data_IF_232942746201
#
_entry.id   IF_232942746201
#
_cell.length_a   1.000
_cell.length_b   1.000
_cell.length_c   1.000
_cell.angle_alpha   90.00
_cell.angle_beta   90.00
_cell.angle_gamma   90.00
#
_symmetry.space_group_name_H-M   'P 1'
#
loop_
_entity.id
_entity.type
_entity.pdbx_description
1 polymer ?
#
# COMPACT_ATOMS: atom_id res chain seq x y z
N UNK A 1 55.23 -6.23 11.45
CA UNK A 1 55.39 -5.89 9.55
C UNK A 1 54.30 -6.27 9.42
N UNK A 2 53.62 -5.40 9.18
CA UNK A 2 51.97 -5.54 8.53
C UNK A 2 52.26 -5.30 7.15
N UNK A 3 51.38 -7.08 6.71
CA UNK A 3 51.03 -6.59 5.15
C UNK A 3 49.18 -7.04 5.44
N UNK A 4 48.86 -5.78 4.61
CA UNK A 4 47.25 -5.55 4.81
C UNK A 4 46.33 -6.97 3.65
N UNK A 5 45.81 -7.26 3.59
CA UNK A 5 44.51 -8.06 3.32
C UNK A 5 43.73 -6.92 2.84
N UNK A 6 43.88 -6.64 1.55
CA UNK A 6 42.74 -5.48 0.84
C UNK A 6 42.34 -6.39 -0.10
N UNK A 7 40.44 -6.62 -1.07
CA UNK A 7 40.19 -7.06 -1.76
C UNK A 7 39.64 -8.31 -1.32
N UNK A 8 38.29 -8.19 -0.73
CA UNK A 8 37.24 -9.17 -0.80
C UNK A 8 36.19 -8.25 -1.65
N UNK A 9 36.32 -8.50 -2.59
CA UNK A 9 35.12 -8.00 -3.98
C UNK A 9 34.12 -8.49 -4.29
N UNK A 10 32.45 -8.03 -3.83
CA UNK A 10 31.28 -8.09 -3.23
C UNK A 10 30.53 -8.46 -4.74
N UNK A 11 31.04 -9.92 -4.81
CA UNK A 11 30.25 -10.59 -6.35
C UNK A 11 28.90 -11.69 -5.66
N UNK A 12 28.40 -10.89 -5.38
CA UNK A 12 26.17 -11.57 -5.95
C UNK A 12 26.19 -11.92 -7.08
N UNK A 13 27.02 -12.87 -7.06
CA UNK A 13 27.19 -13.47 -8.84
C UNK A 13 25.48 -14.17 -8.60
N UNK A 14 24.61 -13.63 -9.46
CA UNK A 14 23.18 -14.78 -10.05
C UNK A 14 24.36 -15.47 -11.79
N UNK A 15 24.16 -16.45 -10.74
CA UNK A 15 24.70 -17.45 -11.79
C UNK A 15 23.52 -17.85 -12.74
N UNK A 16 23.43 -17.82 -14.04
CA UNK A 16 22.38 -18.04 -14.87
C UNK A 16 23.50 -19.45 -15.81
N UNK A 17 22.52 -20.72 -15.99
CA UNK A 17 23.01 -21.45 -16.58
C UNK A 17 24.69 -21.44 -17.36
N UNK A 18 25.47 -22.71 -17.36
CA UNK A 18 27.00 -22.22 -17.68
C UNK A 18 26.83 -21.82 -18.89
N UNK A 19 26.07 -21.47 -19.81
CA UNK A 19 26.21 -21.07 -21.47
C UNK A 19 25.32 -19.43 -21.61
N UNK A 20 25.64 -18.67 -19.83
CA UNK A 20 25.17 -17.33 -20.28
C UNK A 20 26.20 -16.86 -18.57
N UNK A 21 27.36 -16.33 -19.04
CA UNK A 21 28.15 -15.06 -18.30
C UNK A 21 27.41 -13.94 -18.10
N UNK A 22 26.98 -14.00 -17.11
CA UNK A 22 26.21 -12.14 -16.59
C UNK A 22 27.74 -11.37 -16.44
N UNK A 23 28.78 -11.43 -17.00
CA UNK A 23 29.77 -10.20 -17.15
C UNK A 23 29.43 -9.45 -18.02
N UNK A 24 28.84 -8.47 -17.44
CA UNK A 24 28.15 -7.44 -18.67
C UNK A 24 27.16 -7.79 -19.86
N UNK A 25 26.15 -7.21 -19.50
CA UNK A 25 25.15 -7.42 -20.88
C UNK A 25 25.97 -6.51 -21.71
N UNK A 26 26.46 -6.82 -22.88
CA UNK A 26 27.37 -6.31 -23.73
C UNK A 26 26.11 -6.48 -24.95
N UNK A 27 25.63 -5.52 -25.27
CA UNK A 27 25.07 -5.08 -26.35
C UNK A 27 25.26 -5.95 -27.85
N UNK A 28 25.89 -6.95 -27.75
CA UNK A 28 26.73 -7.90 -28.60
C UNK A 28 25.24 -8.53 -29.51
N UNK A 29 24.99 -8.34 -30.75
CA UNK A 29 23.99 -8.79 -31.22
C UNK A 29 24.44 -10.59 -31.30
N UNK A 30 23.20 -11.39 -30.51
CA UNK A 30 23.29 -12.71 -30.82
C UNK A 30 23.15 -13.04 -31.98
N UNK A 31 24.52 -14.26 -32.36
CA UNK A 31 24.17 -14.71 -33.80
C UNK A 31 23.31 -15.69 -34.09
N UNK A 32 22.56 -15.07 -34.99
CA UNK A 32 21.12 -15.69 -35.93
C UNK A 32 21.54 -15.76 -36.76
N UNK A 33 21.49 -17.31 -37.06
CA UNK A 33 21.48 -18.34 -37.75
C UNK A 33 20.70 -18.29 -39.14
N UNK A 34 20.16 -16.73 -39.85
CA UNK A 34 19.64 -16.03 -40.54
C UNK A 34 19.67 -15.11 -41.14
N UNK A 35 19.57 -14.76 -42.42
CA UNK A 35 19.93 -13.82 -42.76
C UNK A 35 19.55 -12.29 -42.75
N UNK A 36 19.05 -11.84 -41.76
CA UNK A 36 18.82 -10.46 -41.21
C UNK A 36 19.11 -10.47 -39.26
N UNK A 37 20.54 -10.04 -39.17
CA UNK A 37 21.10 -9.69 -38.15
C UNK A 37 20.23 -8.72 -37.02
N UNK A 38 19.20 -7.99 -37.37
CA UNK A 38 18.09 -6.92 -36.82
C UNK A 38 16.89 -7.46 -36.30
N UNK A 39 16.35 -8.64 -36.65
CA UNK A 39 15.48 -9.05 -35.96
C UNK A 39 15.45 -9.60 -34.90
N UNK A 40 16.77 -10.03 -33.99
CA UNK A 40 16.43 -10.27 -32.81
C UNK A 40 17.71 -9.17 -31.96
N UNK A 41 17.00 -8.64 -31.08
CA UNK A 41 17.68 -7.55 -30.67
C UNK A 41 18.45 -8.44 -29.35
N UNK A 42 18.25 -9.10 -28.67
CA UNK A 42 18.72 -9.27 -27.39
C UNK A 42 18.01 -10.45 -26.79
N UNK A 43 18.63 -11.21 -26.19
CA UNK A 43 18.17 -12.80 -25.37
C UNK A 43 17.19 -12.20 -24.15
N UNK A 44 16.35 -12.89 -23.62
CA UNK A 44 15.91 -12.44 -22.71
C UNK A 44 15.14 -13.25 -22.03
N UNK A 45 15.19 -13.09 -20.62
CA UNK A 45 15.53 -14.20 -19.35
C UNK A 45 13.82 -14.38 -18.56
N UNK A 46 12.83 -15.21 -18.73
CA UNK A 46 11.58 -15.12 -18.08
C UNK A 46 12.24 -15.88 -16.23
N UNK A 47 10.99 -15.89 -15.24
CA UNK A 47 11.42 -16.98 -14.23
C UNK A 47 11.85 -18.02 -14.72
N UNK A 48 10.73 -18.65 -15.50
CA UNK A 48 11.26 -20.10 -15.61
C UNK A 48 12.57 -20.55 -15.98
N UNK A 49 13.50 -19.64 -16.35
CA UNK A 49 14.39 -19.59 -17.02
C UNK A 49 15.84 -19.93 -16.45
N UNK A 50 15.94 -19.31 -14.75
CA UNK A 50 16.61 -18.96 -13.50
C UNK A 50 16.28 -19.49 -12.33
N UNK A 51 17.55 -19.97 -11.58
CA UNK A 51 16.78 -20.30 -10.35
C UNK A 51 18.36 -19.31 -9.30
N UNK A 52 17.63 -19.41 -7.85
CA UNK A 52 18.64 -19.19 -6.90
C UNK A 52 19.73 -20.32 -6.42
N UNK A 53 21.10 -19.98 -6.60
CA UNK A 53 21.66 -20.93 -6.65
C UNK A 53 21.88 -20.32 -4.66
N UNK A 54 21.68 -22.29 -4.04
CA UNK A 54 22.04 -22.15 -2.74
C UNK A 54 23.18 -21.37 -1.97
N UNK A 55 23.21 -20.41 -0.78
CA UNK A 55 24.27 -19.87 -0.58
C UNK A 55 24.77 -20.49 0.82
N UNK A 56 26.14 -19.99 1.58
CA UNK A 56 26.48 -20.20 3.05
C UNK A 56 24.85 -19.12 3.69
N UNK A 57 24.64 -20.07 4.78
CA UNK A 57 23.68 -18.91 5.30
C UNK A 57 23.70 -19.68 6.77
N UNK A 58 22.99 -18.72 8.31
CA UNK A 58 23.41 -18.53 9.48
C UNK A 58 21.96 -18.01 9.70
N UNK A 59 20.96 -17.70 8.95
CA UNK A 59 19.74 -17.94 9.20
C UNK A 59 18.70 -18.62 8.91
N UNK A 60 18.45 -19.23 9.70
CA UNK A 60 17.18 -20.05 10.00
C UNK A 60 16.03 -19.61 9.20
N UNK A 61 14.78 -20.64 8.60
CA UNK A 61 13.69 -19.94 7.79
C UNK A 61 12.82 -19.07 9.05
N UNK A 62 11.99 -19.78 9.93
CA UNK A 62 11.61 -19.38 11.41
C UNK A 62 11.74 -17.88 11.50
N UNK A 63 12.92 -17.53 11.18
CA UNK A 63 13.70 -15.96 11.85
C UNK A 63 14.14 -15.35 10.46
N UNK A 64 13.69 -15.80 9.37
CA UNK A 64 14.18 -15.04 8.27
C UNK A 64 13.14 -13.74 7.77
N UNK A 65 13.95 -12.44 7.52
CA UNK A 65 13.01 -11.14 7.21
C UNK A 65 12.64 -10.91 5.47
N UNK A 66 11.47 -11.33 5.47
CA UNK A 66 10.54 -11.17 3.95
C UNK A 66 10.12 -9.68 3.61
N UNK A 67 10.45 -8.42 4.76
CA UNK A 67 10.31 -7.56 4.48
C UNK A 67 10.99 -6.72 3.58
N UNK A 68 9.92 -5.59 2.59
CA UNK A 68 11.29 -4.95 1.44
C UNK A 68 10.43 -3.74 1.20
N UNK A 69 11.22 -2.71 0.55
CA UNK A 69 10.86 -1.64 0.58
C UNK A 69 9.85 -1.50 -0.78
N UNK A 70 8.99 -1.14 -0.66
CA UNK A 70 8.14 -0.69 -1.46
C UNK A 70 8.05 0.63 -2.20
N UNK A 71 8.41 2.03 -1.45
CA UNK A 71 8.65 3.19 -2.39
C UNK A 71 9.99 3.64 -1.27
N UNK A 72 9.94 5.13 -1.64
CA UNK A 72 11.15 5.33 -0.64
C UNK A 72 11.16 5.40 0.91
N UNK A 73 9.60 5.61 1.08
CA UNK A 73 9.13 5.75 2.51
C UNK A 73 8.32 4.57 3.44
N UNK A 74 7.81 4.00 2.65
CA UNK A 74 7.07 2.97 2.70
C UNK A 74 7.74 1.13 2.70
N UNK A 75 7.76 0.43 3.60
CA UNK A 75 8.37 -0.97 3.89
C UNK A 75 7.15 -1.42 3.79
N UNK A 76 7.14 -3.08 3.41
CA UNK A 76 6.04 -3.89 3.76
C UNK A 76 6.49 -4.83 4.44
N UNK A 77 5.77 -5.37 5.37
CA UNK A 77 6.41 -6.45 6.42
C UNK A 77 6.28 -8.02 5.44
N UNK A 78 5.87 -7.78 4.51
CA UNK A 78 5.09 -9.20 3.15
C UNK A 78 5.56 -8.37 1.99
N UNK A 79 6.01 -8.57 1.16
CA UNK A 79 6.70 -8.27 -0.34
C UNK A 79 5.13 -8.52 -1.20
N UNK A 80 4.11 -8.44 -0.73
CA UNK A 80 3.13 -8.50 -1.74
C UNK A 80 2.19 -7.47 -1.58
N UNK A 81 1.87 -7.50 -2.87
CA UNK A 81 1.07 -6.11 -3.65
C UNK A 81 -0.22 -6.57 -4.22
N UNK A 82 -1.21 -6.67 -4.04
CA UNK A 82 -2.38 -6.33 -5.16
C UNK A 82 -2.96 -5.66 -5.96
N UNK A 83 -3.04 -6.64 -6.81
CA UNK A 83 -3.39 -5.41 -8.08
C UNK A 83 -4.27 -4.95 -8.65
N UNK A 84 -4.04 -3.40 -9.11
CA UNK A 84 -4.95 -2.35 -10.05
C UNK A 84 -6.31 -3.59 -10.80
N UNK A 85 -6.66 -4.20 -10.40
CA UNK A 85 -8.01 -4.66 -11.50
C UNK A 85 -9.32 -5.03 -10.99
N UNK A 86 -9.87 -4.43 -11.48
CA UNK A 86 -11.34 -5.09 -11.28
C UNK A 86 -11.72 -6.54 -11.10
N UNK A 87 -12.52 -6.78 -10.23
CA UNK A 87 -13.05 -8.03 -9.55
C UNK A 87 -11.32 -8.83 -8.74
N UNK A 88 -10.70 -8.00 -8.80
CA UNK A 88 -9.16 -8.63 -7.95
C UNK A 88 -9.44 -7.67 -6.47
N UNK A 89 -9.31 -6.53 -6.52
CA UNK A 89 -8.95 -5.41 -5.67
C UNK A 89 -9.61 -3.98 -5.58
N UNK A 90 -10.57 -4.56 -4.55
CA UNK A 90 -11.70 -3.74 -3.82
C UNK A 90 -10.91 -3.41 -2.17
N UNK A 91 -11.88 -2.64 -1.25
CA UNK A 91 -11.64 -2.10 -0.18
C UNK A 91 -11.46 -3.35 0.65
N UNK A 92 -12.21 -4.51 -0.11
CA UNK A 92 -12.30 -6.11 1.15
C UNK A 92 -10.97 -6.59 0.88
N UNK A 93 -10.21 -6.71 -0.36
CA UNK A 93 -9.03 -7.06 -0.84
C UNK A 93 -8.15 -6.40 0.02
N UNK A 94 -7.81 -4.89 -0.26
CA UNK A 94 -7.27 -4.26 0.38
C UNK A 94 -6.76 -3.85 1.80
N UNK A 95 -8.06 -4.28 2.34
CA UNK A 95 -8.15 -4.25 4.28
C UNK A 95 -7.10 -5.92 4.07
N UNK A 96 -7.79 -7.06 3.45
CA UNK A 96 -6.68 -8.09 4.11
C UNK A 96 -5.38 -8.25 3.36
N UNK A 97 -5.09 -7.61 2.04
CA UNK A 97 -3.80 -7.30 2.11
C UNK A 97 -2.53 -6.81 3.22
N UNK A 98 -3.19 -5.70 3.47
CA UNK A 98 -2.61 -4.83 4.37
C UNK A 98 -2.58 -5.47 5.78
N UNK A 99 -3.25 -6.18 6.25
CA UNK A 99 -3.57 -6.70 7.28
C UNK A 99 -2.37 -7.80 7.34
N UNK A 100 -2.48 -8.88 6.27
CA UNK A 100 -1.54 -9.68 6.31
C UNK A 100 0.33 -9.62 5.81
N UNK A 101 0.37 -8.03 6.00
CA UNK A 101 1.46 -7.17 6.16
C UNK A 101 1.84 -6.71 4.31
N UNK A 102 1.06 -7.11 3.58
CA UNK A 102 1.17 -6.20 2.60
C UNK A 102 0.79 -4.79 1.87
N UNK A 103 0.01 -4.55 0.89
CA UNK A 103 -0.79 -3.60 0.33
C UNK A 103 -1.92 -4.13 -0.72
N UNK A 104 -2.90 -3.51 -0.23
CA UNK A 104 -4.05 -3.15 -1.81
C UNK A 104 -4.01 -2.24 -2.80
N UNK A 105 -4.06 -2.47 -3.77
CA UNK A 105 -3.92 -1.09 -4.57
C UNK A 105 -5.23 -1.04 -5.14
N UNK A 106 -6.37 0.10 -5.03
CA UNK A 106 -7.67 -0.33 -5.23
C UNK A 106 -7.57 0.02 -6.93
N UNK A 107 -8.48 -0.37 -7.72
CA UNK A 107 -8.49 -0.46 -9.50
C UNK A 107 -9.48 0.92 -9.56
N UNK A 108 -9.23 1.43 -10.56
CA UNK A 108 -9.57 3.16 -11.09
C UNK A 108 -11.08 2.62 -12.63
N UNK A 109 -11.64 1.04 -12.32
CA UNK A 109 -12.70 1.06 -13.19
C UNK A 109 -14.00 1.32 -12.57
N UNK A 110 -14.25 2.74 -11.71
CA UNK A 110 -14.95 2.83 -10.81
C UNK A 110 -14.91 4.18 -11.35
N UNK A 111 -16.27 4.96 -10.67
CA UNK A 111 -16.62 6.56 -10.44
C UNK A 111 -15.47 6.93 -9.42
N UNK A 112 -15.15 8.37 -9.76
CA UNK A 112 -14.22 8.32 -8.69
C UNK A 112 -14.49 8.85 -7.12
N UNK A 113 -15.92 9.12 -7.03
CA UNK A 113 -16.46 9.21 -5.97
C UNK A 113 -16.33 7.74 -4.75
N UNK A 114 -16.73 7.03 -5.90
CA UNK A 114 -16.77 5.30 -5.26
C UNK A 114 -15.40 4.83 -4.80
N UNK A 115 -14.34 5.21 -5.76
CA UNK A 115 -12.47 4.85 -5.56
C UNK A 115 -12.47 5.10 -4.36
N UNK A 116 -12.87 6.68 -3.86
CA UNK A 116 -12.21 7.65 -2.91
C UNK A 116 -12.98 6.91 -1.58
N UNK A 117 -14.57 6.72 -1.87
CA UNK A 117 -15.00 5.96 -0.91
C UNK A 117 -14.49 4.35 -0.29
N UNK A 118 -14.26 3.63 -1.41
CA UNK A 118 -13.09 2.43 -0.70
C UNK A 118 -11.81 2.98 -0.65
N UNK A 119 -11.09 4.01 -0.71
CA UNK A 119 -9.93 4.23 0.24
C UNK A 119 -10.14 4.45 1.51
N UNK A 120 -11.51 5.09 2.03
CA UNK A 120 -12.00 5.64 3.02
C UNK A 120 -11.99 4.37 3.92
N UNK A 121 -13.20 3.74 3.14
CA UNK A 121 -13.40 2.47 4.11
C UNK A 121 -12.04 1.15 4.41
N UNK A 122 -10.68 1.61 3.61
CA UNK A 122 -9.47 1.07 4.26
C UNK A 122 -9.04 1.72 5.50
N UNK A 123 -9.19 3.26 5.33
CA UNK A 123 -8.55 4.08 6.37
C UNK A 123 -9.22 3.75 7.64
N UNK A 124 -11.18 3.54 7.64
CA UNK A 124 -11.55 3.57 8.84
C UNK A 124 -11.34 2.44 9.43
N UNK A 125 -10.89 1.17 8.61
CA UNK A 125 -11.53 -0.46 8.79
C UNK A 125 -9.72 -0.98 10.13
N UNK A 126 -8.90 0.07 10.31
CA UNK A 126 -8.38 0.26 11.39
C UNK A 126 -7.43 1.32 11.52
N UNK A 127 -8.18 1.82 12.42
CA UNK A 127 -7.17 2.86 13.53
C UNK A 127 -7.42 2.58 15.06
N UNK A 128 -6.09 2.99 15.16
CA UNK A 128 -5.61 2.54 16.44
C UNK A 128 -6.33 3.88 17.50
N UNK A 129 -6.43 4.98 16.79
CA UNK A 129 -7.91 6.01 17.35
C UNK A 129 -8.19 6.19 16.34
N UNK A 130 -9.51 6.63 16.53
CA UNK A 130 -9.94 7.33 15.08
C UNK A 130 -10.52 9.04 15.73
N UNK A 131 -9.29 10.05 14.55
CA UNK A 131 -8.65 11.32 14.82
C UNK A 131 -10.31 11.88 14.81
N UNK A 132 -11.36 11.16 13.76
CA UNK A 132 -12.43 12.25 13.33
C UNK A 132 -13.20 11.26 13.75
N UNK A 133 -13.98 11.23 14.82
CA UNK A 133 -14.94 10.21 15.17
C UNK A 133 -16.45 10.34 14.06
N UNK A 134 -17.23 10.10 13.98
CA UNK A 134 -18.46 9.85 13.68
C UNK A 134 -19.21 10.67 14.52
N UNK A 135 -19.96 12.12 14.81
CA UNK A 135 -20.45 12.14 16.15
C UNK A 135 -21.88 12.26 15.50
N UNK A 136 -22.93 12.58 16.12
CA UNK A 136 -24.50 12.98 16.78
C UNK A 136 -24.53 13.49 17.41
N UNK A 137 -25.94 14.63 17.57
CA UNK A 137 -26.13 15.87 18.46
C UNK A 137 -27.58 15.08 19.56
N UNK A 138 -27.29 15.92 20.16
CA UNK A 138 -28.82 15.70 21.35
C UNK A 138 -29.94 15.45 21.08
N UNK A 139 -30.17 16.60 19.79
CA UNK A 139 -31.37 16.83 19.41
C UNK A 139 -31.45 15.60 18.04
N UNK A 140 -30.35 14.78 17.80
CA UNK A 140 -30.51 13.56 16.90
C UNK A 140 -31.65 12.98 17.16
N UNK A 141 -32.54 12.20 16.24
CA UNK A 141 -33.42 11.16 16.71
C UNK A 141 -32.42 9.65 16.55
N UNK A 142 -32.93 8.47 16.78
CA UNK A 142 -32.57 7.59 17.41
C UNK A 142 -32.43 6.82 15.72
N UNK A 143 -33.56 7.43 15.06
CA UNK A 143 -33.34 6.47 13.76
C UNK A 143 -32.53 7.15 12.79
N UNK A 144 -31.94 8.51 13.01
CA UNK A 144 -30.85 9.30 12.63
C UNK A 144 -29.58 8.37 13.06
N UNK A 145 -29.25 7.84 14.39
CA UNK A 145 -28.40 7.23 14.86
C UNK A 145 -28.24 6.28 14.33
N UNK A 146 -28.85 5.52 14.16
CA UNK A 146 -29.05 3.80 13.31
C UNK A 146 -28.91 4.14 12.17
N UNK A 147 -29.37 5.08 11.56
CA UNK A 147 -28.91 5.17 9.78
C UNK A 147 -27.07 5.62 9.70
N UNK A 148 -26.82 6.23 10.61
CA UNK A 148 -25.29 6.47 10.78
C UNK A 148 -24.66 5.50 11.30
N UNK A 149 -25.16 4.52 12.21
CA UNK A 149 -24.45 2.94 12.23
C UNK A 149 -24.40 2.22 11.36
N UNK A 150 -25.54 1.73 10.42
CA UNK A 150 -25.92 1.44 9.49
C UNK A 150 -24.65 1.55 8.70
N UNK A 151 -24.56 3.24 7.88
CA UNK A 151 -23.68 3.33 7.14
C UNK A 151 -22.19 3.50 7.18
N UNK A 152 -22.06 3.67 8.63
CA UNK A 152 -20.63 3.67 8.94
C UNK A 152 -20.12 2.31 9.61
N UNK A 153 -21.03 1.51 9.44
CA UNK A 153 -20.70 -0.15 10.45
C UNK A 153 -20.39 0.12 11.66
N UNK A 154 -20.84 1.33 12.48
CA UNK A 154 -20.27 1.62 13.80
C UNK A 154 -21.31 1.12 14.86
N UNK A 155 -20.83 0.68 15.91
CA UNK A 155 -21.71 0.07 17.10
C UNK A 155 -22.25 1.19 18.58
N UNK A 156 -22.17 3.03 17.54
CA UNK A 156 -22.39 3.82 18.63
C UNK A 156 -20.93 4.82 18.11
N UNK A 157 -22.16 6.12 18.91
CA UNK A 157 -21.44 7.63 18.56
C UNK A 157 -21.08 8.64 19.79
N UNK A 158 -19.85 9.37 19.71
CA UNK A 158 -19.91 10.48 20.74
C UNK A 158 -21.10 11.18 20.50
N UNK A 159 -21.87 11.92 21.49
CA UNK A 159 -22.35 12.95 20.76
C UNK A 159 -21.69 14.05 21.97
N UNK A 160 -22.04 15.59 20.97
CA UNK A 160 -21.49 16.25 20.87
C UNK A 160 -22.21 17.43 20.50
N UNK A 161 -22.06 18.65 21.28
CA UNK A 161 -22.93 20.27 21.36
C UNK A 161 -22.13 20.96 20.16
N UNK A 162 -22.69 21.90 19.86
CA UNK A 162 -22.63 23.18 19.01
C UNK A 162 -21.55 23.36 18.61
N UNK A 163 -20.48 23.33 19.91
CA UNK A 163 -19.05 23.60 20.27
C UNK A 163 -18.18 22.76 20.08
N UNK A 164 -18.63 21.44 19.38
CA UNK A 164 -17.72 20.31 19.33
C UNK A 164 -17.46 19.24 21.06
N UNK A 165 -17.96 20.42 21.96
CA UNK A 165 -17.84 19.58 23.75
C UNK A 165 -18.60 18.05 23.61
N UNK A 166 -18.00 17.28 24.34
CA UNK A 166 -18.66 15.79 24.33
C UNK A 166 -19.63 16.08 25.29
N UNK A 167 -20.98 15.48 25.61
CA UNK A 167 -21.27 15.80 26.09
C UNK A 167 -22.45 14.11 26.81
N UNK A 168 -22.10 13.56 25.47
CA UNK A 168 -22.40 12.14 25.80
C UNK A 168 -22.04 11.02 25.35
N UNK A 169 -22.46 9.89 25.43
CA UNK A 169 -22.06 8.61 24.20
C UNK A 169 -23.46 8.19 23.99
N UNK A 170 -23.93 7.67 23.03
CA UNK A 170 -25.15 6.29 22.57
C UNK A 170 -24.44 5.24 21.67
N UNK A 171 -25.06 4.10 22.30
CA UNK A 171 -24.39 3.15 21.14
C UNK A 171 -26.11 2.11 21.29
N UNK A 172 -25.37 1.19 20.56
CA UNK A 172 -26.58 0.29 20.04
C UNK A 172 -27.02 -0.51 21.26
N UNK A 173 -26.43 -0.88 22.48
CA UNK A 173 -27.00 -1.03 23.83
C UNK A 173 -27.80 -0.35 24.62
N UNK A 174 -27.63 1.15 24.13
CA UNK A 174 -28.69 2.42 24.42
C UNK A 174 -29.57 2.25 23.99
N UNK A 175 -29.76 2.01 22.54
CA UNK A 175 -31.06 2.07 21.54
C UNK A 175 -31.67 0.32 21.53
N UNK A 176 -31.15 -0.81 21.39
CA UNK A 176 -31.49 -1.83 21.95
C UNK A 176 -33.00 -2.24 22.11
N UNK A 177 -33.62 -1.58 23.17
CA UNK A 177 -34.56 -1.83 23.62
C UNK A 177 -35.56 -0.58 23.25
N UNK A 178 -35.49 0.16 23.04
CA UNK A 178 -36.04 1.53 22.73
C UNK A 178 -36.77 1.11 21.81
N UNK A 179 -38.35 1.53 21.28
CA UNK A 179 -39.37 1.07 20.16
C UNK A 179 -39.53 2.09 19.34
N UNK A 180 -39.52 3.37 20.41
CA UNK A 180 -40.04 4.63 19.37
C UNK A 180 -38.74 5.43 18.65
N UNK A 181 -38.45 5.34 17.48
CA UNK A 181 -37.70 5.65 16.97
C UNK A 181 -37.52 7.01 16.84
N UNK A 182 -38.42 7.94 17.28
CA UNK A 182 -38.54 9.37 16.67
C UNK A 182 -37.66 10.10 18.17
N UNK A 183 -37.22 9.29 19.47
CA UNK A 183 -36.82 10.21 20.43
C UNK A 183 -35.90 10.34 20.29
N UNK A 184 -35.24 11.55 21.07
CA UNK A 184 -33.96 12.13 20.98
C UNK A 184 -32.93 11.28 21.77
N UNK A 185 -31.82 11.72 21.05
CA UNK A 185 -30.08 11.10 21.36
C UNK A 185 -30.50 11.20 23.18
N UNK A 186 -30.67 12.88 23.88
CA UNK A 186 -30.38 13.40 25.08
C UNK A 186 -31.41 12.51 25.98
N UNK A 187 -32.80 11.45 25.22
CA UNK A 187 -33.18 10.97 26.10
C UNK A 187 -32.72 9.36 26.90
N UNK A 188 -31.69 8.91 25.69
CA UNK A 188 -31.15 7.74 25.65
C UNK A 188 -29.93 7.66 25.73
N UNK A 189 -28.92 8.64 25.36
CA UNK A 189 -27.70 8.62 25.73
C UNK A 189 -27.28 8.01 27.37
N UNK A 190 -25.90 7.89 27.58
CA UNK A 190 -25.41 7.86 28.88
C UNK A 190 -24.26 9.36 28.65
N UNK A 191 -25.23 10.25 29.86
CA UNK A 191 -24.78 11.76 29.42
C UNK A 191 -23.17 11.89 30.52
N UNK A 192 -22.86 13.04 30.23
CA UNK A 192 -21.49 13.36 30.75
C UNK A 192 -21.59 13.49 32.47
N UNK A 193 -20.95 13.10 33.19
CA UNK A 193 -19.07 12.83 33.45
C UNK A 193 -18.72 11.44 32.48
N UNK A 194 -18.18 11.32 31.72
CA UNK A 194 -17.60 9.89 31.08
C UNK A 194 -16.36 9.93 31.18
N UNK A 195 -15.65 8.75 31.66
CA UNK A 195 -14.09 8.45 31.22
C UNK A 195 -14.19 8.80 30.07
N UNK A 196 -12.67 9.43 29.69
CA UNK A 196 -12.37 10.05 28.45
C UNK A 196 -10.87 10.00 28.96
N UNK A 197 -9.90 10.02 28.07
CA UNK A 197 -8.59 10.20 27.73
C UNK A 197 -7.89 11.67 27.23
N UNK A 198 -7.06 11.90 27.51
CA UNK A 198 -6.51 13.42 26.79
C UNK A 198 -5.99 13.23 25.74
N UNK A 199 -5.59 14.12 24.61
CA UNK A 199 -4.31 13.91 23.38
C UNK A 199 -3.24 13.61 23.98
N UNK A 200 -2.78 12.83 23.19
CA UNK A 200 -1.40 11.71 23.32
C UNK A 200 -1.44 10.61 24.21
N UNK A 201 -2.67 10.64 24.73
CA UNK A 201 -2.72 9.03 25.29
C UNK A 201 -2.19 8.03 24.92
N UNK A 202 -1.39 7.31 25.87
CA UNK A 202 -0.44 6.31 25.06
C UNK A 202 -1.77 5.21 24.91
N UNK A 203 -1.55 4.00 24.32
CA UNK A 203 -2.04 2.72 23.63
C UNK A 203 -2.36 2.14 25.17
N UNK A 204 -1.20 1.86 25.93
CA UNK A 204 -1.39 1.01 27.49
C UNK A 204 -1.93 1.48 28.59
N UNK A 205 -1.98 3.00 28.02
CA UNK A 205 -2.41 3.95 29.62
C UNK A 205 -4.46 3.75 28.86
N UNK A 206 -4.43 4.04 27.39
CA UNK A 206 -5.97 4.14 27.01
C UNK A 206 -6.28 2.80 27.06
N UNK A 207 -5.75 1.42 27.05
CA UNK A 207 -5.99 -0.43 27.40
C UNK A 207 -6.82 -0.07 29.12
N UNK A 208 -5.69 0.41 29.86
CA UNK A 208 -6.16 0.51 30.97
C UNK A 208 -6.85 0.94 31.80
N UNK A 209 -8.02 2.08 30.75
CA UNK A 209 -8.58 2.92 31.06
C UNK A 209 -10.18 2.03 30.84
N UNK A 210 -9.50 1.57 29.40
CA UNK A 210 -10.97 0.53 29.02
C UNK A 210 -11.15 -0.94 30.06
N UNK A 211 -10.35 -1.24 30.54
CA UNK A 211 -10.41 -2.48 31.04
C UNK A 211 -10.97 -2.16 32.91
N UNK A 212 -10.23 -1.14 33.18
CA UNK A 212 -10.48 -1.02 34.57
C UNK A 212 -12.11 -0.29 34.61
N UNK A 213 -12.57 0.34 33.96
CA UNK A 213 -13.75 1.29 34.08
C UNK A 213 -14.77 0.03 33.13
N UNK A 214 -14.00 -1.10 32.32
CA UNK A 214 -15.52 -2.30 31.64
C UNK A 214 -16.25 -1.32 30.49
N UNK A 215 -15.35 -0.46 29.86
CA UNK A 215 -16.23 0.31 28.80
C UNK A 215 -15.14 0.08 27.40
N UNK A 216 -16.14 -0.33 26.49
CA UNK A 216 -15.76 -0.91 24.95
C UNK A 216 -15.54 0.69 24.51
N UNK A 217 -15.36 2.45 24.72
CA UNK A 217 -15.18 3.01 23.75
C UNK A 217 -15.29 3.95 24.76
N UNK A 218 -13.52 4.70 24.47
CA UNK A 218 -12.88 5.83 25.19
C UNK A 218 -12.88 6.93 24.37
N UNK A 219 -13.71 8.00 24.57
CA UNK A 219 -13.63 9.31 23.79
C UNK A 219 -12.07 10.02 24.62
N UNK A 220 -11.48 10.50 23.40
CA UNK A 220 -10.50 11.43 23.63
C UNK A 220 -10.60 13.13 23.19
N UNK A 221 -10.48 13.55 24.31
CA UNK A 221 -10.35 14.91 24.19
C UNK A 221 -9.48 15.98 24.78
N UNK A 222 -9.57 17.18 23.97
CA UNK A 222 -8.72 18.42 24.20
C UNK A 222 -8.98 19.14 26.12
N UNK A 223 -7.93 19.81 26.07
CA UNK A 223 -7.98 20.61 27.40
C UNK A 223 -9.43 20.98 27.58
N UNK A 224 -9.84 21.49 26.66
CA UNK A 224 -11.05 22.35 26.70
C UNK A 224 -12.06 21.22 26.66
N UNK A 225 -12.43 20.00 26.75
CA UNK A 225 -13.36 18.89 27.05
C UNK A 225 -14.05 18.60 25.23
N UNK A 226 -13.40 19.31 24.39
CA UNK A 226 -14.21 19.33 23.11
C UNK A 226 -13.19 17.81 22.71
N UNK A 227 -14.17 17.12 21.76
CA UNK A 227 -13.74 15.66 21.33
C UNK A 227 -12.81 15.45 19.91
N UNK A 228 -11.96 15.25 20.11
CA UNK A 228 -10.93 15.38 19.42
C UNK A 228 -10.35 13.39 18.72
N UNK A 229 -10.72 12.85 19.12
CA UNK A 229 -10.81 11.19 19.32
C UNK A 229 -11.91 9.84 19.71
N UNK A 230 -11.60 9.12 19.01
CA UNK A 230 -12.30 7.76 19.73
C UNK A 230 -11.43 6.40 19.66
N UNK A 231 -11.61 5.93 20.89
CA UNK A 231 -10.33 4.59 21.17
C UNK A 231 -11.52 3.66 21.30
N UNK A 232 -11.23 2.55 20.49
CA UNK A 232 -12.53 1.53 21.23
C UNK A 232 -11.39 -0.23 21.15
N UNK A 233 -12.07 -0.70 22.19
CA UNK A 233 -11.55 -2.06 22.38
C UNK A 233 -11.13 -3.33 21.31
N UNK A 234 -12.09 -2.97 20.15
CA UNK A 234 -11.53 -3.45 18.82
C UNK A 234 -10.71 -3.44 17.70
N UNK A 235 -10.34 -1.43 18.49
CA UNK A 235 -8.56 -1.55 17.55
C UNK A 235 -7.63 -2.40 18.24
N UNK A 236 -7.69 -2.56 19.50
CA UNK A 236 -6.38 -3.52 20.34
C UNK A 236 -6.50 -4.72 19.74
N UNK A 237 -7.86 -5.13 19.68
CA UNK A 237 -8.05 -6.71 19.28
C UNK A 237 -7.43 -7.16 18.04
N UNK A 238 -8.13 -6.31 16.93
CA UNK A 238 -7.04 -6.46 15.58
C UNK A 238 -5.67 -6.40 15.39
N UNK A 239 -4.92 -5.48 16.17
CA UNK A 239 -3.61 -5.32 16.37
C UNK A 239 -2.81 -6.45 16.92
N UNK A 240 -3.32 -7.37 17.80
CA UNK A 240 -2.84 -8.58 18.39
C UNK A 240 -3.39 -9.30 17.17
N UNK A 241 -4.41 -9.47 16.54
CA UNK A 241 -4.90 -10.44 15.34
C UNK A 241 -3.67 -10.10 14.14
N UNK A 242 -3.27 -9.29 14.15
CA UNK A 242 -2.93 -8.77 12.71
C UNK A 242 -1.69 -8.27 13.27
N UNK A 243 -0.51 -8.68 13.70
CA UNK A 243 0.56 -7.98 14.17
C UNK A 243 1.84 -7.83 13.04
N UNK A 244 1.53 -7.88 12.00
CA UNK A 244 2.33 -7.72 11.14
C UNK A 244 1.54 -6.84 9.69
N UNK A 245 0.37 -6.47 10.27
CA UNK A 245 -0.19 -4.93 9.69
C UNK A 245 0.18 -4.00 8.97
N UNK A 246 0.63 -3.60 7.97
CA UNK A 246 1.10 -2.54 7.22
C UNK A 246 0.21 -1.03 7.47
N UNK A 247 0.86 -0.55 8.24
CA UNK A 247 -0.13 0.78 8.68
C UNK A 247 0.57 1.95 8.55
N UNK A 248 0.22 3.23 8.63
CA UNK A 248 0.47 4.52 8.36
C UNK A 248 0.93 4.94 9.82
N UNK A 249 1.47 6.31 9.91
CA UNK A 249 1.84 6.97 11.37
C UNK A 249 0.61 7.07 12.39
N UNK A 250 -0.22 6.85 11.69
CA UNK A 250 -1.51 7.19 12.49
C UNK A 250 -2.12 5.74 12.87
N UNK A 251 -1.42 4.57 12.63
CA UNK A 251 -1.95 3.25 12.59
C UNK A 251 -3.16 2.93 12.05
N UNK A 252 -3.35 3.74 10.86
CA UNK A 252 -4.78 3.08 9.76
C UNK A 252 -3.92 2.07 9.12
N UNK A 253 -4.29 1.33 8.26
CA UNK A 253 -3.73 0.42 7.08
C UNK A 253 -3.55 0.72 5.97
N UNK A 254 -2.42 0.85 5.70
CA UNK A 254 -2.03 1.27 3.68
C UNK A 254 -2.82 1.23 2.52
N UNK A 255 -2.95 1.83 1.97
CA UNK A 255 -3.28 1.48 0.79
C UNK A 255 -2.97 2.17 -0.32
N UNK A 256 -2.68 1.58 -1.66
CA UNK A 256 -2.72 2.43 -2.89
C UNK A 256 -3.77 2.65 -3.55
N UNK A 257 -3.95 3.38 -4.36
CA UNK A 257 -4.71 3.43 -5.77
C UNK A 257 -4.43 4.03 -6.92
N UNK A 258 -5.35 3.48 -7.81
CA UNK A 258 -4.81 3.27 -8.97
C UNK A 258 -5.31 4.99 -9.82
N UNK A 259 -4.50 5.46 -10.72
CA UNK A 259 -5.00 6.39 -11.80
C UNK A 259 -4.84 6.39 -13.02
N UNK A 260 -5.06 6.95 -14.15
CA UNK A 260 -4.79 6.94 -15.45
C UNK A 260 -4.33 8.57 -15.75
N UNK A 261 -3.86 8.22 -17.11
CA UNK A 261 -3.71 9.93 -17.65
C UNK A 261 -4.74 10.34 -18.81
N UNK A 262 -4.92 11.41 -18.68
CA UNK A 262 -6.22 12.64 -19.33
C UNK A 262 -6.86 12.33 -18.52
N UNK A 263 -8.47 13.16 -19.24
CA UNK A 263 -9.93 12.76 -18.50
C UNK A 263 -9.82 13.37 -17.22
N UNK A 264 -10.63 12.32 -16.21
CA UNK A 264 -10.62 12.60 -15.12
C UNK A 264 -9.52 11.93 -14.42
N UNK A 265 -8.49 11.62 -14.43
CA UNK A 265 -7.47 11.43 -13.45
C UNK A 265 -6.58 12.31 -12.83
N UNK A 266 -6.84 13.53 -13.07
CA UNK A 266 -6.38 14.65 -12.16
C UNK A 266 -7.38 14.82 -10.93
N UNK A 267 -8.49 15.13 -11.01
CA UNK A 267 -9.51 14.97 -10.12
C UNK A 267 -9.87 13.80 -9.55
N UNK A 268 -9.59 12.59 -10.23
CA UNK A 268 -9.46 10.95 -9.40
C UNK A 268 -7.97 11.43 -8.34
N UNK A 269 -7.07 11.70 -8.66
CA UNK A 269 -5.74 11.70 -7.93
C UNK A 269 -6.34 12.75 -6.66
N UNK A 270 -6.91 13.76 -7.04
CA UNK A 270 -6.77 14.20 -5.75
C UNK A 270 -7.90 14.26 -4.77
N UNK A 271 -9.09 13.65 -5.13
CA UNK A 271 -10.27 13.62 -4.79
C UNK A 271 -9.59 11.80 -3.33
N UNK A 272 -8.96 11.16 -4.60
CA UNK A 272 -8.28 9.67 -3.45
C UNK A 272 -7.05 10.13 -2.35
N UNK A 273 -6.75 11.43 -2.93
CA UNK A 273 -5.45 12.40 -1.91
C UNK A 273 -6.05 12.63 -0.62
N UNK A 274 -7.26 13.44 -0.69
CA UNK A 274 -7.93 14.00 0.26
C UNK A 274 -8.90 12.90 1.39
N UNK A 275 -9.36 11.82 0.58
CA UNK A 275 -9.33 10.56 1.07
C UNK A 275 -8.29 9.76 2.03
N UNK A 276 -7.33 10.11 1.90
CA UNK A 276 -6.16 9.83 2.24
C UNK A 276 -5.49 8.63 2.10
N UNK A 277 -5.25 8.40 0.98
CA UNK A 277 -4.70 7.34 -0.04
C UNK A 277 -3.11 7.81 0.26
N UNK A 278 -2.35 6.28 0.21
CA UNK A 278 -0.88 6.34 1.03
C UNK A 278 -0.31 6.41 -0.39
N UNK A 279 -0.72 5.69 -1.52
CA UNK A 279 -0.16 5.58 -2.65
C UNK A 279 -0.86 5.85 -3.83
N UNK A 280 -0.45 6.75 -4.85
CA UNK A 280 -0.94 6.75 -6.29
C UNK A 280 -0.11 5.78 -7.53
N UNK A 281 -0.63 5.07 -7.82
CA UNK A 281 -0.43 4.58 -9.22
C UNK A 281 -0.48 4.83 -10.26
N UNK A 282 0.45 5.52 -11.24
CA UNK A 282 -0.37 5.98 -12.49
C UNK A 282 0.12 4.62 -13.22
N UNK A 283 -1.17 3.62 -13.56
CA UNK A 283 -1.37 3.06 -14.10
C UNK A 283 -2.05 2.58 -15.62
N UNK A 284 -0.61 2.47 -16.68
CA UNK A 284 -0.84 2.09 -17.65
C UNK A 284 -0.18 1.26 -18.27
N UNK A 285 -0.90 0.87 -19.53
CA UNK A 285 0.03 -0.51 -20.52
C UNK A 285 1.33 -0.11 -21.13
N UNK A 286 1.56 1.33 -21.26
CA UNK A 286 2.95 1.66 -21.72
C UNK A 286 3.52 3.00 -21.11
N UNK A 287 4.18 3.28 -19.69
CA UNK A 287 4.57 4.14 -18.91
C UNK A 287 6.22 5.47 -19.57
N UNK A 288 6.15 4.48 -20.70
CA UNK A 288 7.41 5.45 -21.68
C UNK A 288 6.60 6.04 -22.51
N UNK A 289 5.67 7.15 -21.97
CA UNK A 289 4.94 8.09 -23.08
C UNK A 289 5.01 9.53 -21.95
N UNK A 290 5.07 10.40 -22.74
CA UNK A 290 5.33 12.04 -22.13
C UNK A 290 3.96 12.42 -21.57
N UNK A 291 2.82 11.97 -21.81
CA UNK A 291 1.69 12.06 -20.64
C UNK A 291 1.87 11.39 -19.53
N UNK A 292 2.17 10.25 -19.77
CA UNK A 292 2.42 9.66 -18.41
C UNK A 292 3.63 10.14 -17.49
N UNK A 293 4.50 10.55 -17.88
CA UNK A 293 5.69 11.21 -17.37
C UNK A 293 5.29 12.73 -16.73
N UNK A 294 4.33 13.59 -17.47
CA UNK A 294 4.02 14.84 -17.21
C UNK A 294 2.80 14.76 -16.21
N UNK A 295 2.16 13.37 -16.24
CA UNK A 295 1.68 13.14 -15.09
C UNK A 295 2.28 12.58 -13.51
N UNK A 296 2.94 12.08 -13.71
CA UNK A 296 3.70 11.70 -12.48
C UNK A 296 4.99 13.02 -12.10
N UNK A 297 5.31 13.53 -12.94
CA UNK A 297 5.82 14.89 -12.44
C UNK A 297 4.62 15.39 -11.70
N UNK A 298 3.42 16.30 -12.18
CA UNK A 298 2.54 17.01 -12.04
C UNK A 298 2.15 16.50 -10.29
N UNK A 299 1.76 15.18 -10.55
CA UNK A 299 1.45 14.51 -8.76
C UNK A 299 1.99 14.87 -8.11
N UNK A 300 3.54 14.62 -8.58
CA UNK A 300 4.53 14.63 -7.48
C UNK A 300 5.02 16.11 -7.05
N UNK A 301 5.09 16.96 -7.88
CA UNK A 301 4.78 18.63 -7.48
C UNK A 301 3.48 19.05 -6.39
N UNK A 302 2.21 18.32 -6.76
CA UNK A 302 1.31 18.94 -6.03
C UNK A 302 1.06 18.23 -4.60
N UNK A 303 1.65 16.75 -4.56
CA UNK A 303 1.56 15.79 -3.41
C UNK A 303 2.50 15.66 -2.60
N UNK A 304 3.57 16.27 -2.99
CA UNK A 304 5.23 16.28 -2.51
C UNK A 304 5.68 15.17 -1.42
N UNK A 305 5.66 15.31 -0.69
CA UNK A 305 5.70 14.04 0.27
C UNK A 305 4.87 13.50 0.88
N UNK A 306 3.39 13.95 0.99
CA UNK A 306 2.32 13.48 1.87
C UNK A 306 1.67 11.75 1.59
N UNK A 307 2.10 11.81 0.19
CA UNK A 307 1.86 10.49 -1.07
C UNK A 307 2.73 10.35 -1.94
N UNK A 308 3.05 9.00 -1.96
CA UNK A 308 4.19 8.45 -2.61
C UNK A 308 3.50 8.29 -4.19
N UNK A 309 4.17 8.40 -5.28
CA UNK A 309 3.77 8.19 -6.51
C UNK A 309 4.75 6.74 -7.13
N UNK A 310 3.77 5.89 -7.92
CA UNK A 310 4.69 4.47 -8.82
C UNK A 310 3.90 5.19 -9.90
N UNK A 311 5.13 5.06 -10.82
CA UNK A 311 4.50 4.96 -12.72
C UNK A 311 4.95 3.52 -13.09
N UNK A 312 4.16 3.31 -13.97
CA UNK A 312 4.24 1.96 -14.50
C UNK A 312 3.23 1.61 -16.18
N UNK A 313 3.32 1.02 -16.79
CA UNK A 313 4.14 0.03 -16.36
C UNK A 313 5.70 0.03 -17.38
N UNK A 314 6.85 0.03 -17.00
CA UNK A 314 7.99 -0.76 -17.66
C UNK A 314 8.58 -1.69 -18.25
N UNK A 315 9.15 -1.50 -19.07
CA UNK A 315 10.04 -3.34 -19.25
C UNK A 315 11.62 -2.45 -19.75
N UNK A 316 12.16 -1.39 -20.14
CA UNK A 316 13.35 -1.80 -20.52
C UNK A 316 14.14 -0.09 -19.47
N UNK A 317 15.88 0.06 -19.62
CA UNK A 317 16.62 0.96 -18.36
C UNK A 317 15.98 2.02 -18.90
N UNK A 318 15.77 2.65 -19.91
CA UNK A 318 15.30 3.99 -20.52
C UNK A 318 13.76 4.22 -19.69
N UNK A 319 13.16 3.55 -20.01
CA UNK A 319 11.55 3.61 -19.44
C UNK A 319 11.49 4.29 -17.59
N UNK A 320 12.58 3.14 -17.34
CA UNK A 320 12.36 3.48 -15.75
C UNK A 320 13.35 4.52 -15.40
N UNK A 321 14.73 4.93 -16.05
CA UNK A 321 15.39 6.15 -15.40
C UNK A 321 14.23 7.03 -16.12
N UNK A 322 13.65 7.38 -17.02
CA UNK A 322 12.53 8.70 -17.44
C UNK A 322 11.60 8.63 -16.05
N UNK A 323 10.79 7.67 -15.78
CA UNK A 323 9.98 7.47 -14.51
C UNK A 323 10.12 8.32 -13.43
N UNK A 324 11.94 7.78 -12.85
CA UNK A 324 12.68 8.22 -11.78
C UNK A 324 12.77 10.14 -12.05
N UNK A 325 13.22 10.11 -12.89
CA UNK A 325 13.77 11.61 -13.48
C UNK A 325 12.32 12.44 -13.47
N UNK A 326 10.87 12.03 -13.80
CA UNK A 326 9.71 12.86 -13.56
C UNK A 326 9.56 12.56 -12.14
N UNK A 327 10.48 11.96 -11.08
CA UNK A 327 9.77 12.04 -9.90
C UNK A 327 9.07 11.03 -9.07
N UNK A 328 8.91 9.85 -9.74
CA UNK A 328 8.13 8.87 -9.36
C UNK A 328 9.25 8.08 -7.81
N UNK A 329 8.61 7.26 -7.13
CA UNK A 329 8.65 6.73 -5.60
C UNK A 329 9.08 5.23 -5.84
N UNK A 330 8.71 4.94 -6.78
CA UNK A 330 8.67 3.61 -7.42
C UNK A 330 8.53 3.41 -8.82
N UNK A 331 9.00 2.45 -9.30
CA UNK A 331 8.80 2.04 -10.82
C UNK A 331 8.10 0.55 -11.46
N UNK A 332 6.68 0.56 -11.74
CA UNK A 332 6.23 -0.83 -11.80
C UNK A 332 6.44 -1.23 -12.95
N UNK A 333 7.10 -2.30 -13.15
CA UNK A 333 8.10 -3.09 -13.88
C UNK A 333 7.06 -4.69 -14.90
N UNK A 334 6.97 -4.87 -15.59
CA UNK A 334 6.33 -5.61 -16.81
C UNK A 334 5.23 -5.12 -17.62
N UNK A 335 5.83 -5.85 -19.09
CA UNK A 335 5.00 -5.78 -20.11
C UNK A 335 4.37 -6.92 -20.80
N UNK A 336 3.00 -7.49 -20.76
CA UNK A 336 2.97 -8.76 -21.43
C UNK A 336 2.71 -9.89 -20.32
N UNK A 337 3.09 -9.75 -18.99
CA UNK A 337 3.83 -10.94 -18.50
C UNK A 337 2.94 -12.00 -17.78
N UNK A 338 1.86 -11.20 -17.64
CA UNK A 338 1.06 -11.79 -17.16
C UNK A 338 -0.07 -12.87 -17.91
N UNK A 339 -0.60 -13.85 -17.22
CA UNK A 339 -0.58 -15.29 -17.48
C UNK A 339 -2.30 -14.89 -18.45
N UNK A 340 -2.91 -14.14 -17.99
CA UNK A 340 -4.08 -13.52 -18.39
C UNK A 340 -4.20 -12.04 -19.44
N UNK A 341 -2.46 -11.57 -20.01
CA UNK A 341 -2.16 -10.81 -20.78
C UNK A 341 -2.58 -11.17 -21.60
N UNK A 342 -3.65 -10.37 -22.48
CA UNK A 342 -3.34 -10.38 -24.37
C UNK A 342 -2.43 -9.43 -25.15
N UNK A 343 -1.59 -8.71 -24.32
CA UNK A 343 -0.81 -8.19 -25.35
C UNK A 343 0.26 -8.45 -25.83
N UNK A 344 0.66 -9.20 -25.59
CA UNK A 344 1.81 -10.13 -26.44
C UNK A 344 1.03 -11.15 -27.48
N UNK A 345 0.01 -11.21 -27.74
CA UNK A 345 -0.83 -12.39 -28.02
C UNK A 345 -1.52 -10.92 -29.51
N UNK A 346 -1.93 -10.50 -29.32
CA UNK A 346 -2.78 -9.03 -29.70
C UNK A 346 -1.87 -7.52 -30.58
N UNK A 347 -0.95 -7.28 -29.86
CA UNK A 347 -0.19 -6.32 -30.19
C UNK A 347 1.28 -7.13 -30.73
N UNK A 348 1.50 -7.82 -30.11
CA UNK A 348 3.35 -8.41 -30.23
C UNK A 348 4.19 -7.65 -29.66
N UNK A 349 3.74 -6.88 -28.50
CA UNK A 349 4.47 -6.03 -27.56
C UNK A 349 4.71 -6.82 -26.09
N UNK A 350 5.59 -7.38 -25.53
CA UNK A 350 6.31 -7.62 -24.44
C UNK A 350 7.53 -7.85 -24.31
N UNK A 351 7.88 -8.04 -22.33
CA UNK A 351 9.28 -8.18 -22.34
C UNK A 351 9.26 -9.50 -21.72
N UNK A 352 10.39 -10.24 -21.49
CA UNK A 352 10.86 -11.42 -20.27
C UNK A 352 11.26 -10.62 -19.16
N UNK A 353 10.28 -11.10 -18.23
CA UNK A 353 10.12 -10.64 -16.48
C UNK A 353 11.38 -10.29 -16.54
N UNK A 354 12.38 -11.36 -16.26
CA UNK A 354 13.71 -11.26 -15.23
C UNK A 354 14.26 -10.13 -16.11
N UNK A 355 14.47 -10.21 -17.64
CA UNK A 355 15.13 -9.20 -17.88
C UNK A 355 15.27 -7.43 -17.44
N UNK A 356 13.67 -7.76 -17.96
CA UNK A 356 13.17 -6.19 -17.67
C UNK A 356 12.72 -5.97 -16.26
N UNK A 357 12.91 -6.34 -15.33
CA UNK A 357 13.20 -6.31 -13.57
C UNK A 357 15.04 -5.79 -13.47
N UNK A 358 15.65 -6.52 -14.01
CA UNK A 358 17.77 -6.40 -14.13
C UNK A 358 17.79 -4.79 -14.64
N UNK A 359 16.90 -4.71 -15.94
CA UNK A 359 17.06 -3.15 -16.68
C UNK A 359 16.46 -2.03 -15.73
N UNK A 360 15.39 -2.53 -15.30
CA UNK A 360 14.53 -0.96 -14.40
C UNK A 360 15.50 -1.08 -13.18
N UNK A 361 16.29 -2.30 -12.45
CA UNK A 361 16.98 -1.81 -11.60
C UNK A 361 18.76 -1.36 -11.53
N UNK A 362 19.36 -1.56 -12.94
CA UNK A 362 20.01 -0.68 -13.45
C UNK A 362 20.13 0.63 -13.60
N UNK A 363 18.95 0.96 -13.67
CA UNK A 363 18.40 2.57 -14.10
C UNK A 363 18.17 3.34 -12.67
N UNK A 364 17.87 2.69 -11.90
CA UNK A 364 17.35 3.00 -10.50
C UNK A 364 18.61 2.98 -9.65
N UNK A 365 19.66 2.07 -9.76
CA UNK A 365 20.67 1.82 -8.79
C UNK A 365 21.80 2.79 -9.63
N UNK A 366 22.05 3.71 -10.81
CA UNK A 366 22.67 4.28 -11.13
C UNK A 366 23.62 5.39 -10.21
N UNK A 367 22.91 5.96 -9.70
CA UNK A 367 22.98 7.60 -9.28
C UNK A 367 22.07 7.62 -7.46
N UNK A 368 22.98 7.30 -6.76
CA UNK A 368 23.13 7.19 -5.11
C UNK A 368 22.08 7.59 -4.51
N UNK A 369 21.62 9.36 -5.45
CA UNK A 369 20.24 10.21 -5.23
C UNK A 369 19.15 9.47 -5.63
N UNK A 370 19.09 8.22 -6.05
CA UNK A 370 17.96 7.74 -6.85
C UNK A 370 17.44 6.84 -5.91
N UNK A 371 16.89 6.61 -5.45
CA UNK A 371 16.98 5.74 -4.37
C UNK A 371 15.44 5.23 -4.99
N UNK A 372 14.84 4.58 -5.77
CA UNK A 372 13.82 4.02 -6.00
C UNK A 372 13.41 2.59 -6.33
N UNK A 373 12.57 2.51 -5.48
CA UNK A 373 11.65 0.60 -5.73
C UNK A 373 11.16 0.41 -6.95
N UNK A 374 11.76 -0.80 -7.30
CA UNK A 374 11.41 -1.55 -8.33
C UNK A 374 10.29 -2.25 -7.92
N UNK A 375 8.94 -2.47 -8.24
CA UNK A 375 7.57 -3.15 -8.41
C UNK A 375 7.89 -4.09 -9.02
N UNK A 376 7.59 -5.83 -9.25
CA UNK A 376 7.32 -6.36 -10.30
C UNK A 376 6.34 -6.76 -10.02
N UNK A 377 5.77 -7.48 -11.27
CA UNK A 377 4.71 -8.30 -11.46
C UNK A 377 4.74 -9.63 -11.23
N UNK A 378 4.26 -9.99 -10.36
CA UNK A 378 4.79 -12.14 -10.31
C UNK A 378 3.74 -12.51 -11.24
N UNK A 379 4.22 -14.02 -12.12
CA UNK A 379 3.20 -14.81 -12.67
C UNK A 379 3.43 -15.73 -11.36
N UNK A 380 1.93 -16.28 -10.80
CA UNK A 380 1.57 -17.95 -10.56
C UNK A 380 1.83 -18.81 -11.47
N UNK A 381 2.34 -19.76 -10.65
CA UNK A 381 2.45 -20.85 -11.62
C UNK A 381 1.35 -21.75 -11.21
N UNK A 382 0.75 -22.96 -12.37
CA UNK A 382 -0.80 -23.79 -12.22
C UNK A 382 -0.84 -24.11 -10.97
N UNK A 383 -1.99 -23.79 -9.94
CA UNK A 383 -2.60 -24.31 -9.32
C UNK A 383 -3.58 -23.62 -8.83
N UNK A 384 -4.57 -23.62 -9.25
CA UNK A 384 -6.32 -23.26 -8.79
C UNK A 384 -6.67 -22.35 -7.72
N UNK A 385 -6.72 -21.37 -8.36
CA UNK A 385 -7.05 -19.69 -7.49
C UNK A 385 -6.35 -18.56 -7.72
N UNK A 386 -6.65 -18.22 -8.85
CA UNK A 386 -5.45 -16.86 -9.25
C UNK A 386 -6.02 -15.48 -8.10
N UNK A 387 -4.46 -15.28 -7.48
CA UNK A 387 -4.68 -14.23 -6.97
C UNK A 387 -3.00 -13.35 -7.81
N UNK A 388 -3.82 -12.54 -8.51
CA UNK A 388 -2.40 -11.92 -9.26
C UNK A 388 -1.72 -10.84 -7.99
N UNK A 389 -0.57 -11.44 -7.26
CA UNK A 389 -0.15 -10.66 -6.52
C UNK A 389 1.34 -9.78 -7.31
N UNK A 390 1.89 -8.35 -7.33
CA UNK A 390 2.51 -7.66 -6.96
C UNK A 390 3.59 -7.86 -6.47
N UNK A 391 5.13 -8.64 -6.17
CA UNK A 391 5.85 -8.49 -5.21
C UNK A 391 7.03 -7.17 -5.75
N UNK A 392 7.15 -6.75 -4.65
CA UNK A 392 8.50 -6.06 -4.52
C UNK A 392 9.73 -6.33 -4.37
N UNK A 393 10.64 -6.83 -5.26
CA UNK A 393 11.54 -6.69 -4.81
C UNK A 393 12.30 -5.29 -5.03
N UNK A 394 12.81 -5.44 -3.49
CA UNK A 394 13.82 -4.13 -3.15
C UNK A 394 15.21 -5.53 -3.09
N UNK A 395 16.20 -4.99 -3.81
CA UNK A 395 17.67 -5.18 -3.77
C UNK A 395 18.04 -4.92 -1.99
N UNK A 396 17.60 -5.47 -1.06
CA UNK A 396 17.98 -5.30 0.21
C UNK A 396 19.29 -5.35 0.43
N UNK A 397 20.34 -4.88 0.80
CA UNK A 397 21.52 -5.07 1.11
C UNK A 397 21.24 -5.67 2.73
N UNK A 398 21.66 -6.74 2.91
CA UNK A 398 21.93 -7.34 4.31
C UNK A 398 22.86 -6.11 4.84
N UNK A 399 22.23 -5.18 5.83
CA UNK A 399 22.67 -4.54 6.94
C UNK A 399 23.61 -5.79 8.16
N UNK A 400 25.08 -5.83 7.81
CA UNK A 400 25.26 -6.63 8.81
C UNK A 400 25.06 -5.85 10.19
N UNK A 401 25.08 -6.31 11.22
CA UNK A 401 24.46 -5.66 12.28
C UNK A 401 25.58 -5.34 13.15
N UNK A 402 25.73 -3.95 12.83
CA UNK A 402 27.17 -3.29 14.08
C UNK A 402 26.32 -3.47 15.45
N UNK A 403 27.30 -4.07 16.47
CA UNK A 403 27.39 -4.65 17.56
C UNK A 403 26.98 -3.38 18.56
#
# INVERSE_FOLDING_TARGET
MSRGMSGLEDSSDLVVSPYVRMGGLTTDPVPTGGDDPHKVAMLGLTFDDVLLLPAASDVVPATADTSSQLTKKIRLKVPLVSSAMDTVTESRMAIAMARAGGMGVLHRNLPVAEQAGQVEMVKRSEAGMVTDPVTCRPDNTLAQVDALCARFRISGLPVVDDDGALVGIITNRDMRFEVDQSKQVAEVMTKAPLITAQEGVSASAALGLLRRNKIEKLPVVDGRGRLTGLITVKDFVKTEQHPLATKDSDGRLLVGAAVGVGGDAWVRAMMLVDAGVDVLVVDTAHAHNRLVLDMVGKLKSEVGDRVEVVGGNVATRSAAAALVDAGADAVKVGVGPGSICTTRVVAGVGAPQITAILEAVAACRGDRRRRTAVLRRHRQGAGRRYVDGHAGLAAGRHSRGAR
#
